data_IF_173919906153
#
_entry.id   IF_173919906153
#
_cell.length_a   1.000
_cell.length_b   1.000
_cell.length_c   1.000
_cell.angle_alpha   90.00
_cell.angle_beta   90.00
_cell.angle_gamma   90.00
#
_symmetry.space_group_name_H-M   'P 1'
#
loop_
_entity.id
_entity.type
_entity.pdbx_description
1 polymer ?
#
# COMPACT_ATOMS: atom_id res chain seq x y z
N UNK A 1 0.73 13.15 -38.80
CA UNK A 1 1.53 12.81 -37.37
C UNK A 1 1.42 13.59 -35.95
N UNK A 2 0.61 13.72 -34.98
CA UNK A 2 0.61 14.82 -34.33
C UNK A 2 1.45 14.89 -33.27
N UNK A 3 2.52 15.57 -32.94
CA UNK A 3 3.05 15.20 -31.96
C UNK A 3 2.59 15.02 -30.77
N UNK A 4 2.87 13.88 -29.80
CA UNK A 4 2.32 14.26 -28.59
C UNK A 4 2.69 15.00 -27.63
N UNK A 5 2.52 15.98 -27.11
CA UNK A 5 3.45 16.69 -26.08
C UNK A 5 3.14 15.90 -24.89
N UNK A 6 4.13 15.83 -23.95
CA UNK A 6 4.64 14.86 -22.58
C UNK A 6 3.40 16.03 -21.77
N UNK A 7 3.63 15.56 -20.55
CA UNK A 7 3.01 16.34 -19.39
C UNK A 7 3.93 16.83 -18.71
N UNK A 8 5.57 16.77 -18.46
CA UNK A 8 6.65 17.43 -18.39
C UNK A 8 6.75 18.49 -19.48
N UNK A 9 6.66 18.37 -20.72
CA UNK A 9 6.80 19.07 -21.66
C UNK A 9 5.59 20.32 -21.47
N UNK A 10 4.28 19.73 -21.31
CA UNK A 10 3.51 21.00 -21.08
C UNK A 10 4.11 22.09 -19.73
N UNK A 11 4.30 21.49 -18.85
CA UNK A 11 4.89 22.14 -17.51
C UNK A 11 5.87 23.36 -18.01
N UNK A 12 7.14 22.77 -18.76
CA UNK A 12 7.73 23.92 -19.61
C UNK A 12 7.22 24.58 -20.04
N UNK A 13 6.40 24.48 -20.84
CA UNK A 13 5.47 25.48 -21.74
C UNK A 13 4.86 26.61 -21.04
N UNK A 14 4.32 25.80 -19.87
CA UNK A 14 3.93 26.53 -19.14
C UNK A 14 5.07 27.68 -17.87
N UNK A 15 6.08 27.48 -17.74
CA UNK A 15 7.05 27.82 -17.03
C UNK A 15 7.51 28.76 -18.12
N UNK A 16 7.32 28.87 -19.54
CA UNK A 16 8.26 29.73 -20.47
C UNK A 16 7.27 31.17 -20.41
N UNK A 17 5.84 30.47 -20.71
CA UNK A 17 4.83 31.42 -20.76
C UNK A 17 4.38 32.54 -19.48
N UNK A 18 4.65 31.67 -18.32
CA UNK A 18 4.41 32.45 -17.08
C UNK A 18 6.19 33.58 -16.87
N UNK A 19 7.27 33.63 -17.60
CA UNK A 19 7.98 34.00 -17.55
C UNK A 19 8.31 35.11 -18.48
N UNK A 20 7.49 35.03 -19.50
CA UNK A 20 7.48 35.83 -20.72
C UNK A 20 6.91 37.03 -20.40
N UNK A 21 7.43 38.32 -20.58
CA UNK A 21 7.83 39.75 -20.72
C UNK A 21 6.51 40.15 -20.82
N UNK A 22 5.61 39.93 -21.27
CA UNK A 22 4.05 40.52 -21.62
C UNK A 22 3.28 40.19 -20.58
N UNK A 23 3.39 39.43 -20.19
CA UNK A 23 2.54 38.38 -18.64
C UNK A 23 2.89 38.66 -17.36
N UNK A 24 3.65 38.74 -17.53
CA UNK A 24 5.11 38.94 -16.17
C UNK A 24 3.96 40.81 -16.00
N UNK A 25 4.86 41.87 -16.62
CA UNK A 25 4.37 43.18 -16.59
C UNK A 25 2.63 43.50 -16.80
N UNK A 26 1.82 42.30 -17.22
CA UNK A 26 0.43 42.86 -17.25
C UNK A 26 -0.26 42.06 -15.98
N UNK A 27 0.30 41.56 -15.16
CA UNK A 27 -0.35 40.71 -13.79
C UNK A 27 0.50 40.79 -12.89
N UNK A 28 1.62 41.35 -12.80
CA UNK A 28 2.51 41.21 -11.65
C UNK A 28 3.29 39.51 -11.58
N UNK A 29 4.40 39.86 -11.60
CA UNK A 29 5.16 38.74 -12.06
C UNK A 29 5.35 37.74 -11.26
N UNK A 30 5.32 36.76 -12.16
CA UNK A 30 5.19 34.65 -12.01
C UNK A 30 5.94 34.18 -11.91
N UNK A 31 6.75 34.50 -11.05
CA UNK A 31 8.06 33.95 -10.75
C UNK A 31 8.02 32.77 -9.86
N UNK A 32 7.29 32.61 -9.20
CA UNK A 32 6.95 31.56 -8.25
C UNK A 32 6.26 30.21 -8.90
N UNK A 33 5.50 30.90 -9.51
CA UNK A 33 4.40 29.85 -10.56
C UNK A 33 5.60 29.35 -11.50
N UNK A 34 5.88 29.79 -12.14
CA UNK A 34 7.15 29.31 -12.99
C UNK A 34 7.97 28.69 -12.33
N UNK A 35 8.64 28.76 -10.90
CA UNK A 35 9.44 27.78 -10.72
C UNK A 35 8.97 26.72 -10.26
N UNK A 36 7.23 27.36 -9.93
CA UNK A 36 6.68 25.71 -9.37
C UNK A 36 6.76 25.04 -10.65
N UNK A 37 6.58 25.27 -12.15
CA UNK A 37 6.34 24.43 -13.34
C UNK A 37 7.89 23.81 -13.27
N UNK A 38 8.81 24.71 -13.70
CA UNK A 38 10.18 24.07 -13.70
C UNK A 38 9.85 22.68 -13.04
N UNK A 39 10.42 22.86 -11.21
CA UNK A 39 10.50 21.89 -10.48
C UNK A 39 9.14 20.25 -10.80
N UNK A 40 8.03 20.58 -11.31
CA UNK A 40 7.25 19.52 -11.54
C UNK A 40 7.44 18.76 -12.88
N UNK A 41 7.86 20.00 -14.16
CA UNK A 41 8.82 18.95 -15.33
C UNK A 41 9.91 18.00 -15.19
N UNK A 42 11.02 19.00 -14.39
CA UNK A 42 11.73 17.69 -13.74
C UNK A 42 11.68 16.97 -12.67
N UNK A 43 10.60 16.71 -11.65
CA UNK A 43 10.19 15.77 -11.18
C UNK A 43 9.64 14.39 -12.47
N UNK A 44 8.92 14.97 -13.33
CA UNK A 44 8.02 13.91 -14.11
C UNK A 44 9.26 13.61 -14.70
N UNK A 45 10.52 14.47 -15.99
CA UNK A 45 11.87 13.80 -16.39
C UNK A 45 12.18 12.79 -15.67
N UNK A 46 12.46 13.00 -14.29
CA UNK A 46 13.13 11.86 -13.58
C UNK A 46 12.44 10.62 -13.41
N UNK A 47 10.80 11.18 -13.03
CA UNK A 47 10.18 9.76 -13.11
C UNK A 47 9.95 9.00 -14.32
N UNK A 48 9.82 9.44 -15.21
CA UNK A 48 9.60 9.03 -16.88
C UNK A 48 11.28 8.28 -17.07
N UNK A 49 12.36 8.80 -16.67
CA UNK A 49 13.77 8.59 -16.69
C UNK A 49 13.72 6.92 -16.13
N UNK A 50 13.45 6.68 -14.86
CA UNK A 50 13.24 5.91 -13.63
C UNK A 50 12.28 4.85 -14.46
N UNK A 51 11.09 5.08 -15.03
CA UNK A 51 9.98 4.12 -15.77
C UNK A 51 10.99 3.61 -16.86
N UNK A 52 11.60 4.18 -17.93
CA UNK A 52 12.29 4.10 -18.87
C UNK A 52 13.39 2.88 -18.87
N UNK A 53 14.36 3.00 -17.82
CA UNK A 53 15.37 2.17 -17.03
C UNK A 53 14.43 0.93 -16.25
N UNK A 54 13.75 0.95 -15.14
CA UNK A 54 12.56 0.04 -15.44
C UNK A 54 12.30 -0.75 -16.67
N UNK A 55 11.57 -0.40 -17.23
CA UNK A 55 11.03 -1.06 -18.84
C UNK A 55 12.11 -2.18 -19.04
N UNK A 56 13.65 -1.02 -19.02
CA UNK A 56 14.73 -1.94 -20.20
C UNK A 56 15.27 -3.05 -19.31
N UNK A 57 15.16 -2.64 -17.78
CA UNK A 57 15.75 -4.05 -17.02
C UNK A 57 14.79 -5.04 -16.97
N UNK A 58 13.02 -4.80 -17.19
CA UNK A 58 12.65 -6.07 -17.20
C UNK A 58 12.09 -6.48 -18.70
N UNK A 59 12.95 -5.79 -19.72
CA UNK A 59 12.74 -6.16 -21.23
C UNK A 59 14.25 -7.74 -20.49
N UNK A 60 15.34 -6.92 -20.40
CA UNK A 60 16.76 -7.78 -20.71
C UNK A 60 16.20 -8.86 -18.95
N UNK A 61 15.54 -8.79 -18.37
CA UNK A 61 15.08 -9.88 -17.62
C UNK A 61 14.48 -11.25 -18.31
N UNK A 62 13.21 -10.57 -18.84
CA UNK A 62 12.55 -11.52 -19.93
C UNK A 62 12.89 -11.86 -20.98
N UNK A 63 14.23 -11.55 -21.74
CA UNK A 63 15.02 -11.90 -22.69
C UNK A 63 15.72 -12.70 -22.37
N UNK A 64 16.35 -13.19 -21.28
CA UNK A 64 17.41 -14.21 -20.73
C UNK A 64 16.98 -15.51 -20.29
N UNK A 65 17.19 -16.31 -21.12
CA UNK A 65 16.92 -17.59 -20.92
C UNK A 65 18.17 -18.76 -20.45
N UNK A 66 19.14 -17.83 -19.85
CA UNK A 66 21.06 -18.42 -20.08
C UNK A 66 20.24 -18.29 -17.95
N UNK A 67 20.83 -18.70 -17.09
CA UNK A 67 21.35 -19.03 -15.52
C UNK A 67 22.05 -17.86 -15.20
N UNK A 68 23.18 -18.05 -15.89
CA UNK A 68 24.54 -17.21 -15.48
C UNK A 68 24.37 -15.58 -15.72
N UNK A 69 23.41 -15.45 -17.10
CA UNK A 69 22.98 -13.71 -17.05
C UNK A 69 22.19 -13.28 -15.88
N UNK A 70 21.07 -14.47 -15.33
CA UNK A 70 20.42 -14.16 -14.61
C UNK A 70 20.67 -13.86 -13.15
N UNK A 71 22.06 -14.49 -12.67
CA UNK A 71 22.66 -14.43 -11.11
C UNK A 71 23.48 -12.80 -11.58
N UNK A 72 24.10 -12.80 -13.01
CA UNK A 72 24.69 -11.40 -12.82
C UNK A 72 23.78 -10.43 -12.57
N UNK A 73 22.41 -10.27 -13.47
CA UNK A 73 21.53 -9.39 -13.19
C UNK A 73 20.90 -9.03 -11.68
N UNK A 74 20.74 -10.55 -11.14
CA UNK A 74 21.00 -10.45 -9.68
C UNK A 74 21.66 -9.61 -8.98
N UNK A 75 23.14 -9.60 -9.62
CA UNK A 75 24.19 -8.76 -8.59
C UNK A 75 23.91 -7.34 -9.22
N UNK A 76 23.61 -6.74 -9.88
CA UNK A 76 23.37 -5.78 -10.45
C UNK A 76 22.16 -5.11 -9.66
N UNK A 77 20.83 -5.54 -9.35
CA UNK A 77 20.09 -5.79 -8.76
C UNK A 77 20.55 -5.35 -7.33
N UNK A 78 21.54 -6.35 -6.35
CA UNK A 78 22.17 -6.24 -5.43
C UNK A 78 23.30 -4.99 -5.29
N UNK A 79 23.84 -4.41 -5.95
CA UNK A 79 24.58 -3.45 -6.30
C UNK A 79 23.92 -2.03 -6.26
N UNK A 80 22.58 -1.95 -6.64
CA UNK A 80 22.12 -1.03 -6.82
C UNK A 80 21.00 -0.90 -6.19
N UNK A 81 21.04 -2.38 -4.92
CA UNK A 81 20.00 -1.91 -3.34
C UNK A 81 20.76 -0.68 -2.53
N UNK A 82 22.04 -0.42 -2.54
CA UNK A 82 22.27 0.52 -1.78
C UNK A 82 21.37 2.21 -1.91
N UNK A 83 21.46 1.62 -3.37
CA UNK A 83 20.71 3.73 -3.88
C UNK A 83 19.69 3.76 -3.52
N UNK A 84 19.06 2.02 -4.45
CA UNK A 84 17.83 2.40 -3.63
C UNK A 84 17.17 2.51 -2.09
N UNK A 85 18.37 2.08 -1.16
CA UNK A 85 17.92 2.44 0.29
C UNK A 85 18.27 3.77 0.54
N UNK A 86 19.87 4.45 -0.08
CA UNK A 86 19.59 5.93 -0.28
C UNK A 86 18.45 6.65 -0.72
N UNK A 87 17.60 6.40 -1.72
CA UNK A 87 16.40 6.83 -2.06
C UNK A 87 15.35 6.78 -1.12
N UNK A 88 15.13 6.04 -0.30
CA UNK A 88 14.42 5.67 0.53
C UNK A 88 14.73 7.03 1.69
N UNK A 89 15.38 6.99 2.06
CA UNK A 89 16.26 7.39 3.15
C UNK A 89 16.30 8.67 2.94
N UNK A 90 16.68 9.04 1.73
CA UNK A 90 16.10 10.45 1.18
C UNK A 90 15.15 11.31 0.90
N UNK A 91 13.81 10.30 0.93
CA UNK A 91 12.41 10.30 1.05
C UNK A 91 11.98 10.60 1.99
N UNK A 92 12.30 9.77 2.87
CA UNK A 92 11.86 9.90 4.44
C UNK A 92 12.54 11.35 5.35
N UNK A 93 13.96 11.62 4.72
CA UNK A 93 14.35 12.72 4.95
C UNK A 93 13.83 14.16 4.41
N UNK A 94 13.04 14.29 3.52
CA UNK A 94 12.21 15.03 2.79
C UNK A 94 10.52 15.00 3.34
N UNK A 95 10.07 14.18 3.59
CA UNK A 95 9.25 14.04 4.59
C UNK A 95 9.12 14.40 5.52
N UNK A 96 10.22 14.26 6.24
CA UNK A 96 10.32 14.80 7.81
C UNK A 96 10.54 16.26 7.85
N UNK A 97 11.49 16.62 6.70
CA UNK A 97 11.79 18.20 6.20
C UNK A 97 10.71 19.06 6.20
N UNK A 98 9.22 18.41 5.16
CA UNK A 98 8.40 18.68 4.90
C UNK A 98 7.28 18.95 6.16
N UNK A 99 7.11 17.56 6.78
CA UNK A 99 6.50 18.03 8.05
C UNK A 99 6.82 19.01 9.17
N UNK A 100 7.90 18.98 8.71
CA UNK A 100 8.55 19.72 10.51
C UNK A 100 8.46 21.72 9.43
N UNK A 101 8.63 21.60 8.61
CA UNK A 101 8.24 23.38 7.90
C UNK A 101 6.92 23.19 8.20
N UNK A 102 6.02 22.26 7.83
CA UNK A 102 4.19 22.04 8.22
C UNK A 102 3.75 22.15 9.72
N UNK A 103 4.76 22.18 10.58
CA UNK A 103 4.38 22.28 12.16
C UNK A 103 3.84 21.02 12.57
N UNK A 104 3.89 20.15 11.78
CA UNK A 104 3.29 18.34 12.43
C UNK A 104 4.21 17.60 12.70
N UNK A 105 5.82 17.72 12.64
CA UNK A 105 6.44 17.14 13.71
C UNK A 105 6.65 18.32 14.69
N UNK A 106 5.61 18.19 15.38
CA UNK A 106 5.97 18.36 16.77
C UNK A 106 6.68 18.17 17.81
N UNK A 107 7.63 19.53 18.45
CA UNK A 107 8.52 19.12 19.24
C UNK A 107 7.69 17.77 20.39
N UNK A 108 6.91 18.27 20.88
CA UNK A 108 6.18 17.82 21.95
C UNK A 108 4.85 16.34 21.41
N UNK A 109 4.73 16.54 20.41
CA UNK A 109 3.32 15.71 19.66
C UNK A 109 4.03 14.38 18.91
N UNK A 110 5.30 13.35 19.08
CA UNK A 110 5.60 12.63 19.01
C UNK A 110 4.85 11.01 19.87
N UNK A 111 3.95 10.27 19.87
CA UNK A 111 3.43 9.39 20.84
C UNK A 111 5.04 8.84 21.33
N UNK A 112 4.87 9.03 22.16
CA UNK A 112 6.24 8.60 23.67
C UNK A 112 5.71 6.88 23.52
N UNK A 113 6.58 6.31 22.75
CA UNK A 113 6.62 4.86 22.96
C UNK A 113 7.31 4.70 24.46
N UNK A 114 6.39 3.61 25.41
CA UNK A 114 7.18 2.53 26.42
C UNK A 114 8.18 1.82 25.53
N UNK A 115 9.17 1.30 26.73
CA UNK A 115 10.07 0.55 25.95
C UNK A 115 9.62 -1.05 25.41
N UNK A 116 8.00 -1.27 25.54
CA UNK A 116 7.44 -2.74 24.91
C UNK A 116 7.44 -2.32 23.54
N UNK A 117 6.81 -0.95 23.26
CA UNK A 117 6.01 -0.27 21.76
C UNK A 117 7.37 -0.15 21.15
N UNK A 118 8.57 0.41 22.07
CA UNK A 118 9.57 0.37 20.92
C UNK A 118 10.51 -1.04 20.50
N UNK A 119 10.44 -1.69 21.45
CA UNK A 119 10.67 -3.53 21.01
C UNK A 119 9.56 -3.70 20.17
N UNK A 120 8.40 -3.63 19.91
CA UNK A 120 7.62 -3.88 18.87
C UNK A 120 8.23 -3.51 17.64
N UNK A 121 7.86 -1.91 18.00
CA UNK A 121 8.74 -1.39 16.10
C UNK A 121 9.97 -1.59 16.04
N UNK A 122 10.97 -2.20 16.90
CA UNK A 122 12.05 -2.63 16.18
C UNK A 122 12.32 -4.32 15.75
N UNK A 123 11.00 -4.45 16.69
CA UNK A 123 10.71 -6.43 16.03
C UNK A 123 9.97 -5.82 15.00
N UNK A 124 9.03 -5.39 13.99
CA UNK A 124 8.42 -5.13 12.71
C UNK A 124 9.47 -4.43 12.13
N UNK A 125 10.16 -3.57 12.46
CA UNK A 125 11.42 -3.25 11.01
C UNK A 125 12.60 -4.10 11.03
N UNK A 126 12.73 -5.21 11.98
CA UNK A 126 13.37 -5.85 11.23
C UNK A 126 13.07 -7.30 10.75
N UNK A 127 11.61 -7.45 11.19
CA UNK A 127 10.85 -8.44 10.21
C UNK A 127 10.67 -7.92 9.05
N UNK A 128 10.45 -6.35 8.41
CA UNK A 128 10.23 -6.10 6.94
C UNK A 128 10.99 -5.60 6.30
N UNK A 129 12.42 -5.88 6.82
CA UNK A 129 13.79 -5.64 6.11
C UNK A 129 14.42 -7.08 6.03
N UNK A 130 13.30 -8.31 6.31
CA UNK A 130 13.95 -9.58 6.07
C UNK A 130 15.16 -9.83 6.94
N UNK A 131 15.40 -9.61 7.75
CA UNK A 131 16.71 -9.82 9.22
C UNK A 131 15.96 -10.68 10.22
N UNK A 132 14.86 -11.18 10.05
CA UNK A 132 14.25 -11.94 10.89
C UNK A 132 13.51 -13.01 10.74
N UNK A 133 14.48 -14.10 9.88
CA UNK A 133 13.25 -15.34 9.29
C UNK A 133 13.00 -15.85 10.17
N UNK A 134 13.63 -16.10 11.84
CA UNK A 134 12.99 -17.01 13.15
C UNK A 134 12.33 -16.11 13.84
N UNK A 135 11.80 -14.74 14.08
CA UNK A 135 10.74 -14.79 14.89
C UNK A 135 9.56 -15.38 14.48
N UNK A 136 9.02 -16.20 15.45
CA UNK A 136 7.62 -17.34 16.11
C UNK A 136 6.34 -16.51 15.41
N UNK A 137 5.87 -14.91 15.30
CA UNK A 137 5.55 -14.16 15.32
C UNK A 137 5.42 -12.82 15.41
N UNK A 138 5.96 -12.13 14.13
CA UNK A 138 5.47 -10.99 13.59
C UNK A 138 5.02 -10.13 13.57
N UNK A 139 3.47 -10.99 12.89
CA UNK A 139 2.18 -10.30 13.39
C UNK A 139 1.45 -9.84 14.70
N UNK A 140 2.25 -10.11 15.62
CA UNK A 140 1.48 -9.60 16.85
C UNK A 140 2.35 -8.52 17.55
N UNK A 141 3.41 -8.26 16.94
CA UNK A 141 4.07 -6.55 16.94
C UNK A 141 3.61 -5.36 15.89
N UNK A 142 3.26 -6.33 14.44
CA UNK A 142 2.80 -5.44 13.47
C UNK A 142 1.19 -5.09 13.97
N UNK A 143 0.50 -5.69 14.39
CA UNK A 143 -0.60 -5.40 14.92
C UNK A 143 -0.84 -4.67 16.23
N UNK A 144 0.22 -4.73 17.33
CA UNK A 144 -0.07 -3.96 18.30
C UNK A 144 0.41 -2.68 18.08
N UNK A 145 1.48 -2.31 16.83
CA UNK A 145 1.59 -0.99 16.54
C UNK A 145 0.82 0.04 15.86
N UNK A 146 -0.32 -0.93 14.86
CA UNK A 146 -1.09 -1.04 13.79
C UNK A 146 -2.52 -0.66 14.89
N UNK A 147 -2.58 -1.06 15.54
CA UNK A 147 -3.95 -0.64 16.78
C UNK A 147 -3.86 1.02 17.26
N UNK A 148 -2.12 1.11 17.50
CA UNK A 148 -2.29 2.13 18.49
C UNK A 148 -1.80 3.39 17.59
N UNK A 149 -1.42 3.38 16.10
CA UNK A 149 -1.28 4.44 15.66
C UNK A 149 -2.41 4.45 14.75
N UNK A 150 -3.98 3.85 14.56
CA UNK A 150 -5.16 3.89 14.54
C UNK A 150 -5.37 3.77 13.02
N UNK A 151 -3.98 2.87 12.39
CA UNK A 151 -3.62 2.67 10.98
C UNK A 151 -5.55 2.05 10.28
N UNK A 152 -5.68 1.54 10.66
CA UNK A 152 -7.17 1.02 10.23
C UNK A 152 -8.46 2.18 9.43
N UNK A 153 -8.30 3.18 10.71
CA UNK A 153 -9.28 3.97 10.22
C UNK A 153 -9.51 5.52 9.32
N UNK A 154 -8.33 5.11 8.26
CA UNK A 154 -8.60 6.16 7.40
C UNK A 154 -8.48 5.85 5.53
N UNK A 155 -9.25 4.92 5.85
CA UNK A 155 -9.79 4.05 4.66
C UNK A 155 -11.42 4.02 4.95
N UNK A 156 -12.00 3.76 5.78
CA UNK A 156 -13.08 3.81 6.17
C UNK A 156 -14.11 4.37 6.49
N UNK A 157 -15.40 5.55 6.15
CA UNK A 157 -15.67 6.65 7.29
C UNK A 157 -16.76 5.91 7.76
N UNK A 158 -15.94 5.67 9.06
CA UNK A 158 -16.81 5.08 10.79
C UNK A 158 -18.25 5.72 10.52
N UNK A 159 -19.63 4.82 10.54
CA UNK A 159 -20.77 4.64 10.67
C UNK A 159 -21.10 5.00 11.74
N UNK A 160 -22.35 6.37 12.25
CA UNK A 160 -22.52 6.68 13.63
C UNK A 160 -23.26 5.42 14.43
N UNK A 161 -22.91 5.10 15.34
CA UNK A 161 -23.11 4.24 16.39
C UNK A 161 -24.69 4.11 16.85
N UNK A 162 -24.92 3.07 16.59
CA UNK A 162 -26.58 2.89 16.89
C UNK A 162 -26.20 1.08 17.12
N UNK A 163 -26.84 1.03 18.48
CA UNK A 163 -26.95 -0.59 18.50
C UNK A 163 -28.33 -1.22 17.80
N UNK A 164 -28.25 -1.37 16.93
CA UNK A 164 -29.59 -2.83 16.43
C UNK A 164 -28.73 -3.84 16.43
N UNK A 165 -29.98 -5.00 16.85
CA UNK A 165 -29.54 -6.24 16.69
C UNK A 165 -28.96 -6.95 15.48
N UNK A 166 -28.21 -6.99 15.52
CA UNK A 166 -27.13 -7.64 14.42
C UNK A 166 -28.09 -9.10 13.83
N UNK A 167 -29.36 -8.67 13.12
CA UNK A 167 -29.62 -9.87 12.26
C UNK A 167 -29.33 -9.49 10.96
N UNK A 168 -28.39 -10.00 10.51
CA UNK A 168 -28.00 -10.18 9.04
C UNK A 168 -29.61 -10.07 8.45
N UNK A 169 -29.42 -9.77 7.15
CA UNK A 169 -30.72 -9.94 6.35
C UNK A 169 -31.53 -11.11 5.73
N UNK A 170 -30.52 -12.16 5.77
CA UNK A 170 -30.89 -13.66 6.42
C UNK A 170 -31.16 -14.26 7.20
N UNK A 171 -31.36 -13.51 8.57
CA UNK A 171 -31.68 -14.20 9.46
C UNK A 171 -30.78 -15.15 10.46
N UNK A 172 -29.49 -15.02 9.50
CA UNK A 172 -28.49 -15.25 10.34
C UNK A 172 -27.52 -14.93 11.34
N UNK A 173 -27.38 -14.94 12.96
CA UNK A 173 -26.63 -14.54 13.57
C UNK A 173 -25.17 -14.26 13.15
N UNK A 174 -24.77 -13.49 13.29
CA UNK A 174 -23.04 -12.81 13.01
C UNK A 174 -22.27 -12.94 13.96
N UNK A 175 -22.49 -14.60 14.54
CA UNK A 175 -21.68 -14.97 15.62
C UNK A 175 -20.18 -15.11 14.68
N UNK A 176 -19.34 -14.89 15.19
CA UNK A 176 -18.06 -14.92 14.83
C UNK A 176 -17.65 -16.71 14.84
N UNK A 177 -17.01 -17.17 13.92
CA UNK A 177 -16.96 -18.72 13.56
C UNK A 177 -15.39 -19.28 14.19
N UNK A 178 -15.29 -19.93 14.98
CA UNK A 178 -14.22 -20.86 15.47
C UNK A 178 -13.67 -21.47 14.86
N UNK A 179 -14.28 -21.73 13.98
CA UNK A 179 -13.71 -22.85 12.71
C UNK A 179 -14.32 -22.40 11.21
N UNK A 180 -13.44 -22.41 10.12
CA UNK A 180 -14.05 -22.08 8.54
C UNK A 180 -15.06 -23.05 8.34
N UNK A 181 -15.01 -23.96 8.65
CA UNK A 181 -16.17 -25.30 8.87
C UNK A 181 -17.36 -24.85 9.20
N UNK A 182 -17.10 -24.34 9.80
CA UNK A 182 -18.38 -23.92 10.82
C UNK A 182 -19.76 -22.79 9.83
N UNK A 183 -18.67 -22.22 8.68
CA UNK A 183 -19.00 -20.72 7.68
C UNK A 183 -19.97 -21.33 6.70
N UNK A 184 -21.32 -21.11 7.20
CA UNK A 184 -22.22 -21.35 6.01
C UNK A 184 -21.62 -21.39 4.52
N UNK A 185 -22.15 -22.62 3.51
CA UNK A 185 -22.58 -22.91 1.74
C UNK A 185 -22.56 -21.02 1.49
N UNK A 186 -21.67 -20.96 0.56
CA UNK A 186 -21.66 -19.29 -0.13
C UNK A 186 -21.82 -18.29 0.65
N UNK A 187 -21.11 -18.13 2.07
CA UNK A 187 -21.09 -17.04 2.90
C UNK A 187 -19.70 -17.03 2.40
N UNK A 188 -19.10 -15.17 2.32
CA UNK A 188 -18.22 -14.78 2.43
C UNK A 188 -17.61 -14.66 3.76
N UNK A 189 -16.28 -14.87 4.07
CA UNK A 189 -15.67 -14.43 5.51
C UNK A 189 -14.51 -14.29 5.02
N UNK A 190 -14.32 -13.66 6.34
CA UNK A 190 -12.55 -13.09 6.93
C UNK A 190 -12.43 -13.94 7.75
N UNK A 191 -11.04 -14.07 8.22
CA UNK A 191 -10.41 -14.37 9.50
C UNK A 191 -9.89 -13.30 10.03
N UNK A 192 -9.35 -13.31 11.68
CA UNK A 192 -9.08 -12.04 12.41
C UNK A 192 -8.10 -11.14 11.59
N UNK A 193 -7.19 -11.48 11.01
CA UNK A 193 -6.22 -10.29 10.43
C UNK A 193 -6.70 -9.27 9.04
N UNK A 194 -8.15 -9.58 8.17
CA UNK A 194 -8.59 -9.39 7.22
C UNK A 194 -7.73 -9.19 6.46
N UNK A 195 -7.23 -9.83 5.95
CA UNK A 195 -6.15 -9.65 4.53
C UNK A 195 -6.98 -10.46 3.68
N UNK A 196 -7.18 -11.73 3.95
CA UNK A 196 -7.51 -12.66 2.94
C UNK A 196 -9.42 -12.62 3.13
N UNK A 197 -9.96 -12.77 1.76
CA UNK A 197 -11.30 -13.39 1.54
C UNK A 197 -11.37 -14.85 1.31
N UNK A 198 -12.73 -15.35 1.96
CA UNK A 198 -12.82 -16.74 1.51
C UNK A 198 -14.24 -16.99 1.38
N UNK A 199 -14.70 -17.79 0.76
CA UNK A 199 -16.31 -18.73 0.56
C UNK A 199 -16.31 -20.13 0.48
N UNK A 200 -16.88 -20.32 1.42
CA UNK A 200 -17.28 -21.81 1.22
C UNK A 200 -17.84 -22.97 -0.23
N UNK A 201 -17.27 -23.69 -0.75
CA UNK A 201 -17.77 -24.55 -1.90
C UNK A 201 -18.23 -25.81 -1.52
N UNK A 202 -18.84 -26.49 -1.96
CA UNK A 202 -19.09 -28.03 -2.12
C UNK A 202 -18.40 -28.81 -0.36
N UNK A 203 -18.08 -28.11 0.62
CA UNK A 203 -17.68 -28.66 1.86
C UNK A 203 -15.94 -27.99 1.94
N UNK A 204 -15.37 -27.63 0.45
CA UNK A 204 -14.14 -26.39 0.51
C UNK A 204 -13.94 -25.76 1.00
N UNK A 205 -12.75 -25.05 1.33
CA UNK A 205 -12.62 -23.42 1.12
C UNK A 205 -12.28 -23.16 -0.19
N UNK A 206 -12.42 -21.81 -0.71
CA UNK A 206 -12.24 -20.95 -1.92
C UNK A 206 -11.43 -19.75 -1.37
N UNK A 207 -10.27 -19.51 -2.10
CA UNK A 207 -9.80 -17.84 -1.62
C UNK A 207 -10.35 -16.98 -2.57
N UNK A 208 -10.63 -16.20 -2.34
CA UNK A 208 -11.26 -14.95 -2.90
C UNK A 208 -9.87 -13.96 -2.98
N UNK A 209 -8.92 -13.81 -4.09
CA UNK A 209 -7.87 -12.74 -4.35
C UNK A 209 -8.78 -11.53 -4.78
N UNK A 210 -8.16 -10.42 -4.70
CA UNK A 210 -8.60 -8.93 -4.82
C UNK A 210 -9.49 -8.86 -6.58
N UNK A 211 -8.20 -9.71 -7.51
CA UNK A 211 -8.78 -9.27 -9.11
C UNK A 211 -10.31 -10.21 -8.77
N UNK A 212 -10.87 -10.52 -8.20
CA UNK A 212 -12.05 -11.63 -8.75
C UNK A 212 -11.58 -13.27 -8.87
N UNK A 213 -12.56 -13.99 -8.99
CA UNK A 213 -12.60 -15.04 -9.10
C UNK A 213 -12.32 -16.04 -8.17
N UNK A 214 -12.83 -17.38 -7.76
CA UNK A 214 -12.44 -18.62 -6.59
C UNK A 214 -11.20 -19.54 -6.97
N UNK A 215 -9.84 -19.53 -6.79
CA UNK A 215 -9.10 -20.16 -6.06
C UNK A 215 -9.23 -21.20 -4.84
N UNK A 216 -8.68 -22.68 -5.27
CA UNK A 216 -8.82 -23.37 -4.22
C UNK A 216 -7.74 -22.82 -3.03
N UNK A 217 -8.17 -22.86 -1.80
CA UNK A 217 -7.34 -22.27 -0.72
C UNK A 217 -5.84 -23.40 -0.49
N UNK A 218 -5.30 -23.18 -0.77
CA UNK A 218 -3.71 -23.80 -0.08
C UNK A 218 -3.16 -23.75 1.15
N UNK A 219 -4.09 -23.00 1.99
CA UNK A 219 -3.62 -22.84 3.48
C UNK A 219 -4.20 -24.12 4.33
N UNK A 220 -3.21 -24.64 5.10
CA UNK A 220 -3.50 -25.73 5.91
C UNK A 220 -4.56 -25.59 7.18
N UNK A 221 -4.65 -26.45 7.61
CA UNK A 221 -5.89 -26.39 9.08
C UNK A 221 -5.24 -25.44 10.03
N UNK A 222 -4.00 -25.98 10.76
CA UNK A 222 -3.20 -25.28 11.24
C UNK A 222 -3.38 -23.23 11.05
N UNK A 223 -2.90 -23.17 9.96
CA UNK A 223 -3.00 -22.10 9.44
C UNK A 223 -4.19 -21.50 9.54
N UNK A 224 -4.92 -22.15 9.34
CA UNK A 224 -6.90 -21.52 9.40
C UNK A 224 -7.62 -20.94 10.58
N UNK A 225 -6.93 -22.40 12.26
CA UNK A 225 -7.06 -22.08 13.30
C UNK A 225 -6.68 -20.82 13.93
N UNK A 226 -5.30 -20.56 13.27
CA UNK A 226 -4.85 -19.03 14.01
C UNK A 226 -5.43 -18.08 12.98
N UNK A 227 -6.17 -18.32 12.42
CA UNK A 227 -6.99 -17.30 11.51
C UNK A 227 -8.61 -16.94 12.13
N UNK A 228 -8.98 -17.85 12.74
CA UNK A 228 -9.99 -17.47 13.86
C UNK A 228 -9.93 -16.80 14.79
N UNK A 229 -11.21 -16.02 15.24
CA UNK A 229 -12.46 -16.63 14.59
C UNK A 229 -12.61 -15.82 13.14
N UNK A 230 -13.81 -16.45 12.45
CA UNK A 230 -13.78 -16.00 11.45
C UNK A 230 -15.20 -15.25 11.46
N UNK A 231 -15.32 -13.83 10.18
CA UNK A 231 -16.39 -13.42 10.25
C UNK A 231 -16.99 -12.70 9.05
N UNK A 232 -18.50 -12.78 9.05
CA UNK A 232 -19.40 -12.50 7.55
C UNK A 232 -18.51 -11.63 7.10
N UNK A 233 -18.31 -11.28 5.68
CA UNK A 233 -18.07 -10.07 4.80
C UNK A 233 -19.80 -9.44 4.71
N UNK A 234 -20.16 -8.55 5.15
CA UNK A 234 -21.32 -7.99 4.39
C UNK A 234 -20.99 -6.60 3.75
N UNK A 235 -21.67 -6.90 2.48
CA UNK A 235 -21.73 -4.96 2.14
C UNK A 235 -21.75 -5.35 0.43
N UNK A 236 -21.18 -6.37 -0.34
CA UNK A 236 -20.91 -6.36 -1.72
C UNK A 236 -22.18 -6.47 -2.44
N UNK A 237 -23.18 -6.96 -2.15
CA UNK A 237 -24.52 -7.02 -3.27
C UNK A 237 -25.70 -6.32 -2.69
N UNK A 238 -25.57 -4.65 -3.37
CA UNK A 238 -26.57 -4.37 -3.96
C UNK A 238 -26.45 -5.13 -5.49
N UNK A 239 -27.50 -5.81 -5.76
CA UNK A 239 -27.17 -6.26 -7.47
C UNK A 239 -28.07 -5.04 -8.12
N UNK A 240 -27.26 -4.62 -8.49
CA UNK A 240 -27.76 -3.77 -9.71
C UNK A 240 -28.37 -4.84 -11.09
N UNK A 241 -29.74 -5.51 -11.10
CA UNK A 241 -30.39 -6.26 -11.75
C UNK A 241 -31.01 -5.21 -12.76
N UNK A 242 -30.30 -4.26 -13.87
CA UNK A 242 -31.30 -3.92 -15.03
C UNK A 242 -31.46 -5.07 -16.32
#
# INVERSE_FOLDING_TARGET
MTDTITLSQKYRIAAEVLLSDDLSKACGGYAVEALWCQQQAARLEAESARNDLADKLERIYRSVDSPLVRDGLLAVVAELQPFAEWLIAEAVRRDRAQLAADGRLLPEGGAVLTAAEADDVRAFMRWAAGRNNGMEHPDEAAYRIRVKFGLYDSWVPAPPAVSVPDIGPDGTPEKPWETWQDVPEGVRYWGRNRLYRWVNRDGRRMFLPLGGGEVSSSRNELEMQRLAPFVRVDGDQKENNA
#
